data_IF_518764037977
#
_entry.id   IF_518764037977
#
_cell.length_a   1.000
_cell.length_b   1.000
_cell.length_c   1.000
_cell.angle_alpha   90.00
_cell.angle_beta   90.00
_cell.angle_gamma   90.00
#
_symmetry.space_group_name_H-M   'P 1'
#
loop_
_entity.id
_entity.type
_entity.pdbx_description
1 polymer ?
#
# COMPACT_ATOMS: atom_id res chain seq x y z
N UNK A 1 27.29 -1.79 -11.59
CA UNK A 1 26.56 -3.21 -12.00
C UNK A 1 25.07 -3.42 -11.31
N UNK A 2 24.31 -2.91 -12.63
CA UNK A 2 22.97 -3.23 -12.90
C UNK A 2 22.76 -4.68 -12.73
N UNK A 3 22.00 -5.51 -11.87
CA UNK A 3 21.58 -6.55 -11.59
C UNK A 3 20.16 -6.51 -13.16
N UNK A 4 20.52 -7.12 -14.11
CA UNK A 4 19.35 -7.30 -15.14
C UNK A 4 18.40 -8.02 -14.33
N UNK A 5 17.15 -7.54 -14.62
CA UNK A 5 15.90 -7.91 -14.17
C UNK A 5 15.62 -8.11 -12.93
N UNK A 6 15.50 -6.83 -12.03
CA UNK A 6 14.09 -6.54 -10.48
C UNK A 6 13.04 -6.19 -11.23
N UNK A 7 12.22 -7.48 -11.30
CA UNK A 7 10.58 -7.28 -11.84
C UNK A 7 10.15 -6.29 -10.82
N UNK A 8 9.26 -5.38 -10.89
CA UNK A 8 8.76 -4.64 -10.35
C UNK A 8 7.15 -4.71 -10.32
N UNK A 9 6.07 -4.71 -9.33
CA UNK A 9 4.70 -4.97 -9.56
C UNK A 9 3.97 -3.75 -9.34
N UNK A 10 2.62 -3.72 -9.84
CA UNK A 10 2.00 -2.98 -10.20
C UNK A 10 0.98 -3.75 -8.68
N UNK A 11 0.26 -3.52 -7.59
CA UNK A 11 -0.01 -3.89 -6.74
C UNK A 11 -1.29 -3.43 -6.15
N UNK A 12 -2.75 -3.95 -6.69
CA UNK A 12 -3.62 -3.70 -6.55
C UNK A 12 -4.28 -4.48 -5.17
N UNK A 13 -4.95 -3.35 -4.33
CA UNK A 13 -4.98 -3.60 -2.71
C UNK A 13 -6.39 -3.05 -2.96
N UNK A 14 -7.37 -4.35 -2.74
CA UNK A 14 -8.67 -3.84 -1.87
C UNK A 14 -8.60 -4.23 -0.59
N UNK A 15 -9.09 -2.60 0.61
CA UNK A 15 -9.01 -2.69 2.04
C UNK A 15 -9.71 -1.64 2.20
N UNK A 16 -10.37 -1.99 3.69
CA UNK A 16 -11.38 -1.44 3.97
C UNK A 16 -10.72 -0.14 4.40
N UNK A 17 -12.10 1.04 4.55
CA UNK A 17 -12.03 2.39 4.79
C UNK A 17 -12.10 2.37 6.26
N UNK A 18 -12.33 1.27 7.05
CA UNK A 18 -12.51 1.53 8.49
C UNK A 18 -11.05 0.36 9.21
N UNK A 19 -10.73 0.38 10.33
CA UNK A 19 -9.79 -0.11 10.55
C UNK A 19 -9.82 -1.44 11.06
N UNK A 20 -10.90 -1.99 11.20
CA UNK A 20 -11.36 -3.37 12.30
C UNK A 20 -11.50 -3.02 13.53
N UNK A 21 -12.02 -4.42 14.01
CA UNK A 21 -12.01 -4.12 15.73
C UNK A 21 -11.13 -4.85 16.42
N UNK A 22 -9.87 -5.40 15.44
CA UNK A 22 -8.77 -5.38 15.92
C UNK A 22 -7.31 -4.88 15.98
N UNK A 23 -5.74 -4.57 16.66
CA UNK A 23 -4.96 -4.23 15.83
C UNK A 23 -4.19 -5.23 15.04
N UNK A 24 -4.41 -6.47 14.85
CA UNK A 24 -4.18 -7.48 13.80
C UNK A 24 -4.25 -6.70 12.20
N UNK A 25 -5.00 -6.36 12.16
CA UNK A 25 -6.19 -5.51 10.54
C UNK A 25 -4.89 -4.73 10.24
N UNK A 26 -4.77 -3.42 11.12
CA UNK A 26 -4.12 -2.54 11.28
C UNK A 26 -2.03 -2.69 10.65
N UNK A 27 -2.28 -4.00 11.88
CA UNK A 27 -0.52 -4.29 11.59
C UNK A 27 -0.47 -5.38 10.17
N UNK A 28 -1.44 -5.58 9.79
CA UNK A 28 -1.62 -6.49 8.64
C UNK A 28 -0.82 -5.36 7.49
N UNK A 29 -1.72 -4.38 7.77
CA UNK A 29 -1.86 -3.77 6.58
C UNK A 29 -0.45 -2.66 6.26
N UNK A 30 0.03 -2.61 7.89
CA UNK A 30 1.17 -2.12 7.73
C UNK A 30 2.54 -2.98 7.31
N UNK A 31 2.47 -4.19 7.59
CA UNK A 31 3.26 -4.91 7.37
C UNK A 31 3.61 -5.30 5.71
N UNK A 32 2.24 -5.33 5.14
CA UNK A 32 2.36 -5.04 3.80
C UNK A 32 2.63 -4.04 3.03
N UNK A 33 2.37 -2.53 3.56
CA UNK A 33 2.96 -1.84 2.99
C UNK A 33 4.54 -1.79 3.09
N UNK A 34 4.63 -2.14 3.90
CA UNK A 34 6.64 -2.42 4.19
C UNK A 34 7.25 -3.02 3.18
N UNK A 35 6.40 -4.36 3.08
CA UNK A 35 6.88 -5.25 1.99
C UNK A 35 7.24 -4.82 0.53
N UNK A 36 5.25 -4.11 0.07
CA UNK A 36 5.68 -3.48 -1.15
C UNK A 36 7.07 -2.34 -1.35
N UNK A 37 7.12 -1.54 -0.46
CA UNK A 37 8.17 -0.75 -0.65
C UNK A 37 9.53 -1.48 -0.56
N UNK A 38 9.71 -1.93 -0.01
CA UNK A 38 11.20 -2.57 0.36
C UNK A 38 11.28 -3.41 -0.91
N UNK A 39 10.58 -3.75 -1.83
CA UNK A 39 10.65 -4.60 -2.61
C UNK A 39 10.55 -3.68 -4.00
N UNK A 40 10.37 -2.69 -4.31
CA UNK A 40 9.97 -1.70 -5.02
C UNK A 40 8.79 -1.81 -5.82
N UNK A 41 7.75 -2.33 -5.31
CA UNK A 41 6.44 -2.52 -5.87
C UNK A 41 5.77 -1.36 -5.82
N UNK A 42 4.94 -1.06 -6.82
CA UNK A 42 3.93 -0.47 -7.11
C UNK A 42 2.42 -0.37 -5.68
N UNK A 43 1.70 0.23 -5.09
CA UNK A 43 0.81 0.12 -4.38
C UNK A 43 -0.19 0.86 -5.69
N UNK A 44 -1.31 0.20 -6.16
CA UNK A 44 -2.29 1.03 -6.61
C UNK A 44 -3.90 0.52 -5.84
N UNK A 45 -4.28 1.69 -5.27
CA UNK A 45 -5.44 1.44 -3.98
C UNK A 45 -6.62 2.64 -4.52
N UNK A 46 -7.86 2.45 -3.54
CA UNK A 46 -8.79 3.43 -3.87
C UNK A 46 -8.54 5.09 -3.79
N UNK A 47 -7.81 5.15 -2.99
CA UNK A 47 -7.29 6.73 -3.32
C UNK A 47 -7.53 7.14 -2.14
N UNK A 48 -8.15 6.45 -0.94
CA UNK A 48 -8.83 7.05 0.49
C UNK A 48 -7.90 7.07 1.87
N UNK A 49 -7.74 8.24 2.12
CA UNK A 49 -6.75 8.11 3.70
C UNK A 49 -7.45 7.26 4.77
N UNK A 50 -8.42 7.17 5.05
CA UNK A 50 -8.94 6.54 5.92
C UNK A 50 -8.95 4.87 6.69
N UNK A 51 -8.69 4.56 7.73
CA UNK A 51 -8.83 3.19 8.07
C UNK A 51 -7.49 2.87 7.36
N UNK A 52 -7.92 0.97 7.08
CA UNK A 52 -6.71 0.59 6.80
C UNK A 52 -6.44 0.45 5.76
N UNK A 53 -6.88 1.05 4.56
CA UNK A 53 -6.48 2.06 3.14
C UNK A 53 -5.15 3.22 3.43
N UNK A 54 -6.22 3.67 4.38
CA UNK A 54 -4.85 4.93 4.55
C UNK A 54 -3.87 4.17 5.21
N UNK A 55 -3.54 3.41 6.37
CA UNK A 55 -2.72 3.19 7.01
C UNK A 55 -1.45 2.20 6.16
N UNK A 56 -2.66 1.37 5.17
CA UNK A 56 -1.36 0.86 4.13
C UNK A 56 -0.72 1.74 3.00
N UNK A 57 -1.35 3.02 2.27
CA UNK A 57 -0.91 3.62 1.62
C UNK A 57 0.19 4.80 2.88
N UNK A 58 -0.11 5.60 3.45
CA UNK A 58 0.95 5.76 4.77
C UNK A 58 2.30 5.42 4.89
N UNK A 59 2.39 3.99 4.98
CA UNK A 59 3.09 3.27 5.26
C UNK A 59 4.23 2.41 4.22
N UNK A 60 3.53 2.49 2.95
CA UNK A 60 4.13 2.91 1.58
C UNK A 60 4.80 3.75 1.14
N UNK A 61 4.34 5.14 1.38
CA UNK A 61 4.79 6.31 1.55
C UNK A 61 6.17 6.72 2.35
N UNK A 62 5.87 6.22 3.85
CA UNK A 62 6.59 6.56 4.55
C UNK A 62 8.34 5.63 4.37
N UNK A 63 7.87 4.26 4.03
CA UNK A 63 9.23 3.78 3.25
C UNK A 63 9.76 3.92 1.77
N UNK A 64 9.41 4.95 1.72
CA UNK A 64 10.16 5.21 0.30
C UNK A 64 9.86 4.65 -1.11
N UNK A 65 8.39 3.74 -0.56
CA UNK A 65 7.49 3.27 -1.46
C UNK A 65 6.58 4.42 -2.63
N UNK A 66 5.92 3.75 -3.69
CA UNK A 66 5.11 4.61 -4.78
C UNK A 66 3.73 4.01 -4.27
N UNK A 67 2.71 4.73 -4.37
CA UNK A 67 1.36 4.65 -4.26
C UNK A 67 0.57 5.39 -5.24
N UNK A 68 -0.43 5.11 -5.84
CA UNK A 68 -1.24 5.39 -7.11
C UNK A 68 -2.45 4.84 -6.51
N UNK A 69 -3.20 5.94 -6.07
CA UNK A 69 -4.51 6.37 -5.70
C UNK A 69 -6.08 6.33 -6.98
N UNK A 70 -6.76 5.77 -7.08
CA UNK A 70 -7.85 5.79 -7.91
C UNK A 70 -9.25 6.13 -7.39
N UNK A 71 -9.60 7.20 -7.40
CA UNK A 71 -11.02 8.14 -6.36
C UNK A 71 -11.81 8.80 -7.22
N UNK A 72 -13.18 7.80 -7.56
CA UNK A 72 -13.77 8.73 -8.72
C UNK A 72 -14.38 10.48 -8.25
N UNK A 73 -14.60 10.61 -9.89
CA UNK A 73 -15.03 12.56 -9.19
C UNK A 73 -16.35 12.51 -9.43
N UNK A 74 -17.29 11.26 -9.59
CA UNK A 74 -18.45 11.70 -10.04
C UNK A 74 -19.49 12.68 -9.04
#
# INVERSE_FOLDING_TARGET
MEIEGSFYLNITVYSGANRGNQAIFEQSAIELGRWIAKNNNTLVYGGGKAGLMGSLADTVLHSGGKAIGVIPIF
#
